data_IF_922927888841
#
_entry.id   IF_922927888841
#
_cell.length_a   1.000
_cell.length_b   1.000
_cell.length_c   1.000
_cell.angle_alpha   90.00
_cell.angle_beta   90.00
_cell.angle_gamma   90.00
#
_symmetry.space_group_name_H-M   'P 1'
#
loop_
_entity.id
_entity.type
_entity.pdbx_description
1 polymer ?
#
# COMPACT_ATOMS: atom_id res chain seq x y z
N UNK A 1 -29.38 -18.66 10.83
CA UNK A 1 -29.85 -17.50 10.93
C UNK A 1 -29.03 -16.25 10.39
N UNK A 2 -28.92 -15.88 9.51
CA UNK A 2 -27.59 -14.48 9.27
C UNK A 2 -28.48 -13.75 7.64
N UNK A 3 -28.45 -12.78 8.23
CA UNK A 3 -29.31 -11.93 6.88
C UNK A 3 -30.43 -11.16 8.13
N UNK A 4 -31.08 -11.58 8.77
CA UNK A 4 -32.55 -11.21 10.19
C UNK A 4 -31.75 -9.99 11.38
N UNK A 5 -30.71 -10.18 11.41
CA UNK A 5 -29.84 -9.38 12.84
C UNK A 5 -29.79 -7.86 12.15
N UNK A 6 -29.65 -6.98 13.18
CA UNK A 6 -29.51 -5.47 12.81
C UNK A 6 -28.39 -5.01 11.72
N UNK A 7 -27.37 -5.86 11.51
CA UNK A 7 -26.22 -5.46 10.82
C UNK A 7 -26.58 -5.92 9.42
N UNK A 8 -27.48 -6.60 8.80
CA UNK A 8 -28.27 -7.32 7.87
C UNK A 8 -29.24 -6.36 7.43
N UNK A 9 -30.15 -5.32 8.54
CA UNK A 9 -31.06 -4.43 7.84
C UNK A 9 -30.34 -3.03 8.07
N UNK A 10 -29.46 -2.79 8.31
CA UNK A 10 -28.09 -1.71 8.33
C UNK A 10 -27.87 -1.89 6.73
N UNK A 11 -27.38 -2.75 6.58
CA UNK A 11 -27.22 -3.10 4.89
C UNK A 11 -28.02 -3.11 4.09
N UNK A 12 -29.47 -3.35 4.12
CA UNK A 12 -30.36 -3.69 3.24
C UNK A 12 -30.88 -1.88 3.13
N UNK A 13 -30.69 -1.61 3.95
CA UNK A 13 -31.22 -0.18 4.00
C UNK A 13 -30.47 0.97 3.18
N UNK A 14 -29.18 0.73 3.67
CA UNK A 14 -27.92 1.35 2.82
C UNK A 14 -27.83 0.75 1.25
N UNK A 15 -28.02 -0.20 0.84
CA UNK A 15 -28.02 -0.78 -0.49
C UNK A 15 -29.58 -0.45 -1.21
N UNK A 16 -30.87 -0.07 -0.28
CA UNK A 16 -32.24 0.07 -0.89
C UNK A 16 -32.00 2.10 -1.10
N UNK A 17 -31.52 2.60 -0.27
CA UNK A 17 -31.04 4.15 -0.13
C UNK A 17 -30.23 4.17 -1.58
N UNK A 18 -29.36 3.60 -1.33
CA UNK A 18 -28.12 3.67 -2.37
C UNK A 18 -28.33 3.32 -4.31
N UNK A 19 -29.38 1.92 -4.20
CA UNK A 19 -30.33 1.43 -5.78
C UNK A 19 -31.07 3.08 -6.07
N UNK A 20 -31.92 3.28 -5.03
CA UNK A 20 -32.66 4.66 -5.46
C UNK A 20 -31.85 6.59 -5.87
N UNK A 21 -31.13 6.16 -4.96
CA UNK A 21 -30.08 7.69 -5.40
C UNK A 21 -29.12 7.56 -6.79
N UNK A 22 -28.46 6.64 -6.93
CA UNK A 22 -27.70 5.95 -7.62
C UNK A 22 -27.82 4.58 -8.39
N UNK A 23 -28.80 4.86 -9.06
CA UNK A 23 -29.17 3.12 -9.72
C UNK A 23 -28.30 2.61 -10.66
N UNK A 24 -27.01 3.17 -10.91
CA UNK A 24 -25.89 2.97 -12.22
C UNK A 24 -24.93 2.57 -10.95
N UNK A 25 -25.08 2.64 -9.65
CA UNK A 25 -24.21 1.52 -8.82
C UNK A 25 -24.66 0.03 -8.61
N UNK A 26 -23.73 -0.64 -9.79
CA UNK A 26 -24.28 -2.33 -9.34
C UNK A 26 -23.36 -3.12 -8.51
N UNK A 27 -22.34 -2.63 -8.09
CA UNK A 27 -20.88 -3.17 -6.88
C UNK A 27 -20.82 -2.90 -6.00
N UNK A 28 -20.63 -3.52 -4.94
CA UNK A 28 -20.82 -2.96 -3.15
C UNK A 28 -19.29 -4.12 -2.93
N UNK A 29 -17.98 -2.72 -2.38
CA UNK A 29 -17.30 -4.05 -2.27
C UNK A 29 -16.65 -3.68 -0.50
N UNK A 30 -16.38 -5.22 0.04
CA UNK A 30 -16.12 -5.38 1.45
C UNK A 30 -14.14 -5.40 1.69
N UNK A 31 -14.19 -4.58 3.05
CA UNK A 31 -12.88 -5.11 3.26
C UNK A 31 -12.82 -5.90 4.54
N UNK A 32 -11.64 -6.98 4.82
CA UNK A 32 -11.99 -8.07 5.81
C UNK A 32 -10.04 -7.89 6.86
N UNK A 33 -10.14 -8.60 7.77
CA UNK A 33 -9.05 -8.63 8.05
C UNK A 33 -8.48 -10.25 8.07
N UNK A 34 -9.44 -11.05 7.95
CA UNK A 34 -9.63 -12.61 8.27
C UNK A 34 -9.90 -12.98 6.54
N UNK A 35 -9.74 -14.13 6.33
CA UNK A 35 -10.21 -15.04 5.54
C UNK A 35 -11.67 -15.48 5.83
N UNK A 36 -12.42 -15.26 4.13
CA UNK A 36 -13.86 -15.25 4.30
C UNK A 36 -14.14 -17.27 4.72
N UNK A 37 -15.31 -16.93 5.45
CA UNK A 37 -15.75 -18.10 5.08
C UNK A 37 -16.32 -18.97 3.92
N UNK A 38 -16.13 -20.19 3.47
CA UNK A 38 -17.02 -20.51 2.43
C UNK A 38 -18.35 -19.77 1.83
N UNK A 39 -19.15 -19.92 2.89
CA UNK A 39 -20.57 -19.14 2.92
C UNK A 39 -20.33 -17.70 2.13
N UNK A 40 -20.04 -17.02 2.52
CA UNK A 40 -19.56 -15.24 2.35
C UNK A 40 -18.98 -15.68 0.80
N UNK A 41 -18.04 -17.00 0.10
CA UNK A 41 -17.53 -16.33 -1.01
C UNK A 41 -18.60 -17.31 -2.17
N UNK A 42 -19.98 -17.99 -1.84
CA UNK A 42 -21.06 -17.76 -3.01
C UNK A 42 -21.39 -16.30 -3.17
N UNK A 43 -21.12 -15.71 -2.34
CA UNK A 43 -21.74 -13.60 -2.64
C UNK A 43 -20.91 -12.76 -3.14
N UNK A 44 -19.30 -13.12 -2.31
CA UNK A 44 -18.50 -12.28 -2.69
C UNK A 44 -17.48 -12.91 -3.31
N UNK A 45 -16.77 -12.17 -4.30
CA UNK A 45 -16.21 -12.51 -5.23
C UNK A 45 -14.79 -11.74 -4.47
N UNK A 46 -13.32 -12.62 -3.72
CA UNK A 46 -11.78 -11.92 -3.64
C UNK A 46 -11.23 -10.64 -5.12
N UNK A 47 -11.13 -9.83 -4.70
CA UNK A 47 -11.03 -9.31 -5.89
C UNK A 47 -9.51 -8.56 -5.60
N UNK A 48 -8.70 -8.70 -4.42
CA UNK A 48 -7.44 -8.31 -4.04
C UNK A 48 -7.45 -8.21 -2.86
N UNK A 49 -5.92 -9.04 -2.46
CA UNK A 49 -5.46 -9.40 -0.77
C UNK A 49 -4.32 -8.72 -0.97
N UNK A 50 -3.69 -7.77 0.27
CA UNK A 50 -2.29 -7.59 0.74
C UNK A 50 -2.33 -8.59 2.02
N UNK A 51 -1.05 -8.75 2.13
CA UNK A 51 -0.35 -8.99 3.65
C UNK A 51 0.43 -7.73 4.27
N UNK A 52 -0.66 -7.50 5.81
CA UNK A 52 -0.46 -6.58 6.53
C UNK A 52 0.88 -7.33 7.85
N UNK A 53 1.45 -6.04 7.65
CA UNK A 53 3.01 -6.13 8.44
C UNK A 53 3.11 -4.81 9.49
N UNK A 54 2.07 -4.94 10.59
CA UNK A 54 2.48 -4.07 11.82
C UNK A 54 3.60 -4.14 12.52
N UNK A 55 3.97 -2.80 12.95
CA UNK A 55 4.79 -2.72 13.77
C UNK A 55 5.22 -1.48 14.51
N UNK A 56 5.50 -1.38 15.76
CA UNK A 56 6.15 -0.27 16.71
C UNK A 56 7.35 0.23 16.82
N UNK A 57 7.26 1.56 16.70
CA UNK A 57 8.62 2.46 16.77
C UNK A 57 8.67 2.84 18.06
N UNK A 58 8.72 3.09 19.02
CA UNK A 58 8.86 4.07 20.37
C UNK A 58 9.84 5.36 19.85
N UNK A 59 9.52 6.12 20.46
CA UNK A 59 10.37 7.39 20.11
C UNK A 59 11.69 8.11 20.52
N UNK A 60 11.90 6.78 21.53
CA UNK A 60 13.52 7.06 21.60
C UNK A 60 14.44 5.41 20.68
N UNK A 61 13.57 5.09 19.88
CA UNK A 61 14.45 3.89 18.79
C UNK A 61 14.21 4.21 17.73
N UNK A 62 13.51 5.76 17.02
CA UNK A 62 12.83 5.75 15.81
C UNK A 62 14.17 5.88 15.12
N UNK A 63 15.71 7.00 15.68
CA UNK A 63 16.61 7.30 14.70
C UNK A 63 17.08 5.37 14.44
N UNK A 64 17.07 5.11 15.30
CA UNK A 64 18.00 3.68 15.52
C UNK A 64 17.46 2.65 14.45
N UNK A 65 16.30 2.32 14.06
CA UNK A 65 14.98 1.85 13.59
C UNK A 65 15.37 2.16 11.94
N UNK A 66 15.71 3.53 12.15
CA UNK A 66 15.57 4.08 10.69
C UNK A 66 17.25 4.29 10.41
N UNK A 67 18.24 3.98 11.19
CA UNK A 67 19.40 3.83 10.58
C UNK A 67 19.59 1.89 10.39
N UNK A 68 19.16 1.30 10.67
CA UNK A 68 19.11 -0.11 10.73
C UNK A 68 18.36 -0.82 9.56
N UNK A 69 17.14 0.21 8.96
CA UNK A 69 16.65 0.11 8.24
C UNK A 69 17.40 0.63 6.69
N UNK A 70 17.82 1.58 7.49
CA UNK A 70 18.72 2.38 5.73
C UNK A 70 20.13 1.52 6.02
N UNK A 71 21.10 0.28 6.75
CA UNK A 71 21.82 -0.40 6.83
C UNK A 71 21.37 -1.60 6.24
N UNK A 72 20.23 -1.97 5.62
CA UNK A 72 19.43 -3.09 5.04
C UNK A 72 19.23 -2.77 3.62
N UNK A 73 19.40 -1.41 3.01
CA UNK A 73 18.76 -1.00 2.11
C UNK A 73 20.42 -0.87 1.09
N UNK A 74 20.51 -1.89 0.00
CA UNK A 74 21.92 -1.34 -0.96
C UNK A 74 21.57 -0.28 -1.67
N UNK A 75 23.17 -0.19 -1.63
CA UNK A 75 23.28 1.51 -2.68
C UNK A 75 22.60 1.24 -4.16
N UNK A 76 22.61 0.34 -4.88
CA UNK A 76 21.82 -0.24 -5.80
C UNK A 76 20.29 0.51 -5.77
N UNK A 77 19.43 -0.04 -4.28
CA UNK A 77 18.23 -0.07 -4.40
C UNK A 77 18.61 1.62 -3.91
N UNK A 78 19.41 1.81 -3.23
CA UNK A 78 19.41 3.52 -2.82
C UNK A 78 18.87 4.25 -4.41
N UNK A 79 20.19 3.88 -5.34
CA UNK A 79 20.01 4.60 -6.46
C UNK A 79 18.49 4.53 -7.68
N UNK A 80 17.75 3.93 -7.15
CA UNK A 80 16.52 3.70 -7.65
C UNK A 80 15.92 5.69 -7.86
N UNK A 81 15.55 5.41 -9.09
CA UNK A 81 14.73 7.17 -8.93
C UNK A 81 13.41 6.75 -8.90
N UNK A 82 13.29 7.53 -7.17
CA UNK A 82 12.63 8.11 -6.84
C UNK A 82 11.98 9.22 -6.85
N UNK A 83 10.75 9.38 -6.81
CA UNK A 83 9.94 11.06 -6.74
C UNK A 83 8.85 11.06 -6.08
N UNK A 84 8.55 11.81 -5.18
CA UNK A 84 7.64 12.12 -4.45
C UNK A 84 6.50 12.95 -5.60
N UNK A 85 5.01 12.76 -5.78
CA UNK A 85 4.74 13.07 -6.72
C UNK A 85 3.82 14.50 -6.02
N UNK A 86 3.96 14.85 -6.50
CA UNK A 86 2.54 16.12 -6.52
C UNK A 86 1.68 16.04 -7.08
N UNK A 87 0.48 17.12 -6.35
CA UNK A 87 -1.32 16.75 -6.82
C UNK A 87 -0.94 16.62 -8.32
N UNK A 88 -0.50 17.72 -9.20
CA UNK A 88 -0.99 17.61 -10.63
C UNK A 88 -0.35 16.24 -11.55
N UNK A 89 0.62 15.89 -10.62
CA UNK A 89 1.56 14.77 -11.06
C UNK A 89 0.99 13.71 -10.76
N UNK A 90 -0.42 13.65 -9.64
CA UNK A 90 -0.67 12.15 -9.47
C UNK A 90 -1.98 12.32 -10.34
N UNK A 91 -2.53 12.98 -10.80
CA UNK A 91 -3.68 13.43 -11.65
C UNK A 91 -3.15 12.99 -12.72
N UNK A 92 -2.08 13.35 -13.63
CA UNK A 92 -1.65 12.95 -14.62
C UNK A 92 -1.40 11.82 -14.99
N UNK A 93 -0.70 11.23 -13.97
CA UNK A 93 -0.36 9.77 -13.55
C UNK A 93 -1.55 8.37 -13.64
N UNK A 94 -2.45 9.19 -13.61
CA UNK A 94 -3.78 8.17 -13.73
C UNK A 94 -4.88 8.59 -14.89
N UNK A 95 -5.00 9.75 -15.31
CA UNK A 95 -5.22 10.17 -16.90
C UNK A 95 -4.68 8.87 -17.90
N UNK A 96 -3.53 8.81 -17.72
CA UNK A 96 -2.54 7.96 -18.52
C UNK A 96 -2.90 6.54 -18.46
N UNK A 97 -3.58 5.84 -19.49
CA UNK A 97 -4.47 4.71 -19.21
C UNK A 97 -3.28 3.36 -19.60
N UNK A 98 -2.16 3.69 -19.97
CA UNK A 98 -0.89 1.81 -19.56
C UNK A 98 -0.43 1.94 -18.54
N UNK A 99 0.02 2.98 -17.42
CA UNK A 99 0.18 3.09 -16.21
C UNK A 99 -0.36 2.16 -15.29
N UNK A 100 -1.52 2.00 -15.23
CA UNK A 100 -2.86 1.89 -14.25
C UNK A 100 -3.02 0.38 -14.12
N UNK A 101 -3.06 -0.53 -15.37
CA UNK A 101 -3.35 -1.96 -15.22
C UNK A 101 -2.09 -2.66 -14.64
N UNK A 102 -0.97 -2.30 -14.64
CA UNK A 102 0.29 -2.99 -14.46
C UNK A 102 1.03 -2.93 -13.17
N UNK A 103 0.06 -1.67 -12.56
CA UNK A 103 0.74 -1.19 -11.00
C UNK A 103 -0.22 -1.61 -10.28
N UNK A 104 -1.66 -1.46 -10.75
CA UNK A 104 -2.72 -1.94 -9.66
C UNK A 104 -3.39 -2.83 -10.01
N UNK A 105 -3.29 -3.77 -8.97
CA UNK A 105 -4.07 -5.69 -9.49
C UNK A 105 -5.61 -5.01 -8.94
N UNK A 106 -6.44 -4.90 -10.16
CA UNK A 106 -7.66 -5.24 -10.46
C UNK A 106 -8.03 -3.64 -10.79
N UNK A 107 -7.41 -2.86 -10.94
CA UNK A 107 -6.98 -1.20 -11.35
C UNK A 107 -8.03 -0.83 -9.44
N UNK A 108 -7.62 -1.29 -8.77
CA UNK A 108 -7.97 -1.07 -7.24
C UNK A 108 -6.31 -0.03 -6.41
N UNK A 109 -7.12 1.03 -5.92
CA UNK A 109 -5.97 1.83 -5.13
C UNK A 109 -6.86 1.73 -4.07
N UNK A 110 -5.76 0.92 -2.92
CA UNK A 110 -6.46 0.94 -1.36
C UNK A 110 -5.46 1.58 -0.45
N UNK A 111 -6.11 2.28 0.28
CA UNK A 111 -5.72 3.54 1.19
C UNK A 111 -5.99 2.65 2.42
N UNK A 112 -5.31 2.21 3.73
CA UNK A 112 -5.48 1.57 4.53
C UNK A 112 -6.51 0.42 4.35
N UNK A 113 -7.99 0.54 5.13
CA UNK A 113 -8.80 -0.27 4.66
C UNK A 113 -9.99 0.46 3.68
N UNK A 114 -9.62 1.36 3.07
CA UNK A 114 -10.90 1.83 2.43
C UNK A 114 -10.15 1.39 0.36
N UNK A 115 -11.04 0.52 -0.50
CA UNK A 115 -11.11 0.22 -1.48
C UNK A 115 -11.04 1.19 -2.64
N UNK A 116 -10.70 2.00 -3.04
CA UNK A 116 -10.83 3.22 -4.06
C UNK A 116 -10.94 2.51 -5.57
N UNK A 117 -11.68 3.45 -6.32
CA UNK A 117 -11.47 3.22 -7.54
C UNK A 117 -10.25 4.49 -8.09
N UNK A 118 -9.61 4.44 -9.30
CA UNK A 118 -9.16 5.60 -10.11
C UNK A 118 -9.62 7.10 -10.26
N UNK A 119 -10.82 6.74 -9.75
CA UNK A 119 -11.52 8.16 -10.35
C UNK A 119 -11.13 9.29 -10.15
N UNK A 120 -10.91 10.62 -10.65
CA UNK A 120 -10.70 11.52 -10.09
C UNK A 120 -11.34 12.28 -8.95
N UNK A 121 -12.58 11.75 -8.54
CA UNK A 121 -12.99 12.58 -7.59
C UNK A 121 -12.73 11.78 -5.89
N UNK A 122 -12.02 10.15 -6.37
CA UNK A 122 -11.10 9.69 -4.85
C UNK A 122 -10.04 10.08 -4.88
N UNK A 123 -9.40 10.28 -6.06
CA UNK A 123 -7.83 10.83 -6.46
C UNK A 123 -7.89 12.26 -5.30
N UNK A 124 -9.15 12.83 -6.23
CA UNK A 124 -9.13 14.35 -4.67
C UNK A 124 -9.30 14.13 -3.52
N UNK A 125 -10.04 13.22 -3.30
CA UNK A 125 -10.37 12.81 -1.80
C UNK A 125 -8.95 12.49 -1.05
N UNK A 126 -7.79 11.75 -1.69
CA UNK A 126 -6.64 11.10 -1.42
C UNK A 126 -5.87 12.54 -1.13
N UNK A 127 -6.14 13.41 -2.32
CA UNK A 127 -5.08 14.57 -1.75
C UNK A 127 -5.65 15.34 -0.54
N UNK A 128 -6.91 15.78 -0.42
CA UNK A 128 -6.58 16.11 0.96
C UNK A 128 -6.78 15.49 2.08
N UNK A 129 -6.59 14.25 2.12
CA UNK A 129 -6.09 13.28 2.88
C UNK A 129 -4.62 13.94 3.16
N UNK A 130 -3.94 14.57 2.65
CA UNK A 130 -2.41 14.90 2.40
C UNK A 130 -1.29 13.31 1.98
N UNK A 131 -2.40 12.44 1.68
CA UNK A 131 -1.27 11.11 1.66
C UNK A 131 -0.21 11.60 0.40
N UNK A 132 0.97 10.66 0.97
CA UNK A 132 2.37 10.92 0.21
C UNK A 132 2.29 9.85 -0.86
N UNK A 133 2.49 10.68 -2.02
CA UNK A 133 3.01 9.47 -2.88
C UNK A 133 3.93 8.98 -3.27
N UNK A 134 4.87 8.10 -3.27
CA UNK A 134 6.15 7.92 -3.84
C UNK A 134 6.15 6.74 -4.75
N UNK A 135 6.49 7.66 -5.94
CA UNK A 135 6.99 6.45 -7.18
C UNK A 135 7.99 6.41 -7.47
N UNK A 136 8.22 5.06 -7.96
CA UNK A 136 9.91 4.34 -8.57
C UNK A 136 9.53 4.65 -10.48
N UNK A 137 10.46 5.44 -10.79
CA UNK A 137 10.67 5.05 -12.03
C UNK A 137 11.13 3.78 -13.01
N UNK A 138 10.65 3.25 -13.95
CA UNK A 138 11.46 2.17 -14.40
C UNK A 138 12.74 2.75 -14.83
N UNK A 139 14.04 1.94 -14.54
CA UNK A 139 15.30 2.66 -14.84
C UNK A 139 15.53 2.83 -16.67
N UNK A 140 15.92 3.92 -16.88
CA UNK A 140 16.16 4.34 -17.94
C UNK A 140 17.60 3.15 -18.59
N UNK A 141 17.29 1.91 -19.05
CA UNK A 141 19.14 1.80 -19.62
C UNK A 141 19.45 2.03 -20.42
N UNK A 142 20.18 3.50 -20.77
CA UNK A 142 20.44 4.03 -21.49
C UNK A 142 22.09 3.61 -21.13
N UNK A 143 22.46 2.84 -20.86
CA UNK A 143 23.69 1.50 -21.38
C UNK A 143 24.06 1.85 -22.20
N UNK A 144 24.94 3.28 -22.88
CA UNK A 144 25.32 3.34 -24.05
C UNK A 144 26.45 2.27 -23.90
N UNK A 145 26.36 1.29 -25.05
CA UNK A 145 27.47 0.99 -25.86
C UNK A 145 29.08 1.04 -24.93
N UNK A 146 29.71 0.05 -23.90
CA UNK A 146 30.53 -0.19 -24.80
C UNK A 146 31.29 -1.80 -23.82
N UNK A 147 31.34 -2.56 -24.54
CA UNK A 147 32.10 -3.65 -24.24
C UNK A 147 31.40 -4.93 -23.25
N UNK A 148 31.69 -6.19 -24.79
CA UNK A 148 32.04 -7.70 -24.30
C UNK A 148 30.86 -8.42 -23.77
N UNK A 149 30.83 -9.10 -25.27
CA UNK A 149 29.51 -10.20 -25.16
C UNK A 149 30.49 -11.90 -24.58
N UNK A 150 30.44 -11.74 -23.46
CA UNK A 150 30.92 -13.33 -23.26
C UNK A 150 29.22 -13.80 -22.88
N UNK A 151 28.84 -14.72 -23.69
CA UNK A 151 27.85 -15.96 -23.70
C UNK A 151 27.89 -17.13 -22.32
N UNK A 152 27.94 -16.79 -21.18
CA UNK A 152 27.27 -17.86 -20.29
C UNK A 152 25.76 -18.11 -20.28
N UNK A 153 25.46 -19.15 -20.62
CA UNK A 153 24.08 -19.19 -20.62
C UNK A 153 23.64 -19.60 -18.78
N UNK A 154 23.14 -18.93 -18.06
CA UNK A 154 22.13 -19.58 -16.77
C UNK A 154 21.41 -18.19 -16.57
N UNK A 155 20.37 -18.75 -16.95
CA UNK A 155 19.37 -17.69 -16.06
C UNK A 155 18.86 -16.44 -16.22
N UNK A 156 18.37 -16.09 -17.69
CA UNK A 156 17.95 -14.69 -17.94
C UNK A 156 17.33 -14.01 -16.69
N UNK A 157 17.65 -13.28 -15.65
CA UNK A 157 17.07 -12.54 -14.71
C UNK A 157 16.74 -11.06 -16.08
N UNK A 158 15.67 -10.83 -16.61
CA UNK A 158 14.86 -10.02 -17.07
C UNK A 158 14.54 -8.82 -16.32
N UNK A 159 15.13 -7.97 -16.02
CA UNK A 159 14.88 -6.32 -15.64
C UNK A 159 13.78 -6.01 -16.55
N UNK A 160 12.95 -6.47 -16.07
CA UNK A 160 11.52 -5.74 -16.94
C UNK A 160 11.82 -4.33 -15.81
N UNK A 161 11.34 -3.26 -16.42
CA UNK A 161 11.18 -1.88 -15.74
C UNK A 161 9.71 -2.11 -14.91
N UNK A 162 10.38 -2.47 -13.65
CA UNK A 162 9.01 -2.53 -12.49
C UNK A 162 9.03 -1.10 -11.80
N UNK A 163 7.96 -0.55 -11.98
CA UNK A 163 7.22 0.52 -11.75
C UNK A 163 6.71 0.23 -10.05
N UNK A 164 7.18 0.96 -9.33
CA UNK A 164 6.67 1.04 -7.64
C UNK A 164 6.15 2.46 -7.59
N UNK A 165 4.66 2.03 -6.38
CA UNK A 165 4.33 3.32 -5.83
C UNK A 165 3.99 2.53 -4.65
N UNK A 166 4.21 3.67 -3.43
CA UNK A 166 3.91 3.41 -2.17
C UNK A 166 2.75 5.14 -2.04
N UNK A 167 2.05 4.46 -1.29
CA UNK A 167 0.76 5.98 0.14
C UNK A 167 1.04 5.98 0.87
N UNK A 168 1.87 7.19 1.67
CA UNK A 168 1.71 7.01 2.84
C UNK A 168 0.86 7.98 3.62
N UNK A 169 -0.01 7.47 4.62
CA UNK A 169 -0.89 8.68 5.30
C UNK A 169 0.37 9.51 6.12
N UNK A 170 -0.30 10.97 6.58
CA UNK A 170 0.54 11.40 7.79
C UNK A 170 -0.26 10.87 8.81
N UNK A 171 1.08 10.76 9.47
CA UNK A 171 0.99 10.44 10.75
C UNK A 171 0.14 11.11 11.19
N UNK A 172 -0.62 9.72 12.26
CA UNK A 172 -1.98 10.80 12.57
C UNK A 172 -2.30 10.42 13.87
N UNK A 173 -2.68 11.02 15.12
CA UNK A 173 -2.90 10.60 16.66
C UNK A 173 -3.71 9.61 17.30
N UNK A 174 -3.51 8.58 17.93
CA UNK A 174 -4.30 7.47 18.25
C UNK A 174 -5.03 7.79 19.48
N UNK A 175 -6.47 7.94 19.30
CA UNK A 175 -7.03 8.93 20.58
C UNK A 175 -6.72 7.73 22.40
N UNK A 176 -6.23 6.57 21.86
CA UNK A 176 -6.73 5.71 23.30
C UNK A 176 -5.23 5.16 23.33
N UNK A 177 -3.83 5.23 22.27
CA UNK A 177 -2.05 5.46 22.56
C UNK A 177 -1.75 6.98 22.96
N UNK A 178 -1.22 7.08 23.95
CA UNK A 178 -1.31 8.47 23.89
C UNK A 178 0.71 8.64 23.97
N UNK A 179 1.30 9.54 23.30
CA UNK A 179 2.31 9.24 22.70
C UNK A 179 2.96 8.41 21.57
N UNK A 180 1.69 8.15 20.92
CA UNK A 180 1.78 7.78 19.78
C UNK A 180 0.61 7.87 18.66
N UNK A 181 1.65 8.32 17.01
CA UNK A 181 0.81 8.55 16.01
C UNK A 181 0.96 6.61 14.83
N UNK A 182 -0.37 6.65 14.61
CA UNK A 182 -0.20 5.83 13.21
C UNK A 182 0.07 6.41 12.26
N UNK A 183 0.61 5.70 11.48
CA UNK A 183 1.05 5.52 10.14
C UNK A 183 0.80 4.41 9.36
N UNK A 184 -0.14 4.49 8.02
CA UNK A 184 -0.08 3.89 7.16
C UNK A 184 0.33 4.02 6.18
N UNK A 185 1.40 2.71 5.62
CA UNK A 185 2.08 2.41 4.20
C UNK A 185 1.28 1.57 3.07
N UNK A 186 0.56 1.90 2.35
CA UNK A 186 0.54 0.75 1.25
C UNK A 186 1.19 0.94 -0.27
N UNK A 187 1.68 -0.41 -0.21
CA UNK A 187 2.68 -0.42 -1.31
C UNK A 187 2.32 -1.24 -2.43
N UNK A 188 2.30 -0.93 -3.60
CA UNK A 188 1.87 -1.24 -5.37
C UNK A 188 3.38 -1.88 -5.96
N UNK A 189 3.14 -2.97 -6.60
CA UNK A 189 4.18 -3.61 -7.25
C UNK A 189 4.90 -4.79 -5.89
N UNK A 190 5.68 -5.55 -6.75
CA UNK A 190 6.65 -6.40 -6.05
C UNK A 190 7.98 -6.85 -6.40
N UNK A 191 8.55 -5.60 -6.25
CA UNK A 191 10.09 -5.67 -6.51
C UNK A 191 10.55 -5.46 -5.06
N UNK A 192 10.93 -6.32 -4.54
CA UNK A 192 11.49 -6.35 -3.11
C UNK A 192 12.74 -4.70 -2.66
N UNK A 193 13.43 -5.03 -4.00
CA UNK A 193 13.99 -3.57 -3.80
C UNK A 193 13.79 -2.44 -3.54
N UNK A 194 12.69 -1.98 -4.37
CA UNK A 194 11.73 -0.54 -4.70
C UNK A 194 10.98 -0.58 -3.31
N UNK A 195 10.39 -1.63 -2.63
CA UNK A 195 9.43 -1.73 -1.63
C UNK A 195 10.27 -1.66 -0.35
N UNK A 196 11.50 -1.71 0.15
CA UNK A 196 12.08 -1.76 0.95
C UNK A 196 12.70 0.10 1.03
N UNK A 197 13.04 0.28 0.16
CA UNK A 197 13.58 2.07 -0.51
C UNK A 197 12.24 2.72 0.01
N UNK A 198 11.09 2.37 -0.43
CA UNK A 198 9.40 3.29 -0.36
C UNK A 198 9.43 3.28 0.68
N UNK A 199 9.54 2.04 1.49
CA UNK A 199 9.38 2.19 3.29
C UNK A 199 10.31 3.01 4.02
N UNK A 200 11.32 2.83 3.45
CA UNK A 200 12.24 3.87 4.57
C UNK A 200 11.85 5.21 4.17
N UNK A 201 11.72 5.55 3.17
CA UNK A 201 11.79 7.29 2.64
C UNK A 201 10.13 7.31 3.16
N UNK A 202 9.40 6.41 3.18
CA UNK A 202 7.91 7.23 3.78
C UNK A 202 8.26 7.26 5.24
N UNK A 203 9.09 6.41 6.32
CA UNK A 203 8.91 6.47 7.37
C UNK A 203 10.01 8.17 8.13
N UNK A 204 10.87 8.29 6.97
CA UNK A 204 11.82 9.86 7.06
C UNK A 204 10.86 10.37 6.98
N UNK A 205 9.89 10.73 6.03
CA UNK A 205 8.68 11.58 5.40
C UNK A 205 7.78 12.11 7.13
N UNK A 206 7.55 10.61 7.60
CA UNK A 206 6.42 10.64 8.64
C UNK A 206 7.14 11.06 9.42
N UNK A 207 8.48 10.26 9.96
CA UNK A 207 9.68 11.25 11.35
C UNK A 207 10.12 12.37 11.58
N UNK A 208 10.30 13.35 10.47
CA UNK A 208 10.49 14.63 10.22
C UNK A 208 9.18 15.70 10.44
N UNK A 209 7.93 14.94 9.62
CA UNK A 209 6.48 16.21 10.65
C UNK A 209 6.34 15.21 11.78
N UNK A 210 6.76 14.50 12.27
CA UNK A 210 6.21 14.52 13.97
C UNK A 210 7.01 15.26 15.38
N UNK A 211 6.54 15.58 16.17
CA UNK A 211 5.94 16.17 17.44
C UNK A 211 7.57 15.30 17.98
N UNK A 212 8.49 16.26 18.43
CA UNK A 212 9.29 15.34 19.73
C UNK A 212 8.67 14.85 20.35
N UNK A 213 9.00 13.28 21.19
CA UNK A 213 8.75 12.18 22.25
C UNK A 213 7.50 11.71 21.70
N UNK A 214 7.24 11.36 20.36
CA UNK A 214 6.39 10.78 19.39
C UNK A 214 6.96 9.36 18.98
N UNK A 215 6.03 8.16 19.63
CA UNK A 215 6.30 7.05 18.69
C UNK A 215 5.16 6.55 17.37
N UNK A 216 5.47 5.93 16.53
CA UNK A 216 4.68 5.42 15.33
C UNK A 216 4.56 4.20 15.65
N UNK A 217 2.78 3.99 15.63
CA UNK A 217 2.26 2.02 14.97
C UNK A 217 2.71 2.72 13.39
N UNK A 218 3.25 2.20 12.89
CA UNK A 218 3.34 1.72 10.83
C UNK A 218 2.59 0.72 10.74
N UNK A 219 1.93 0.66 10.10
CA UNK A 219 1.19 -0.51 8.97
C UNK A 219 1.23 -0.28 7.84
N UNK A 220 1.85 -1.53 7.13
CA UNK A 220 2.53 -2.08 6.35
C UNK A 220 1.33 -2.50 5.16
N UNK A 221 0.86 -2.28 4.45
CA UNK A 221 0.11 -3.42 3.32
C UNK A 221 0.84 -3.57 1.92
N UNK A 222 1.10 -4.89 1.52
CA UNK A 222 2.07 -5.01 0.42
C UNK A 222 1.58 -6.26 -0.03
N UNK A 223 1.50 -6.21 -1.53
CA UNK A 223 1.76 -7.87 -1.66
C UNK A 223 2.37 -8.99 -0.93
N UNK A 224 1.51 -10.29 -1.23
CA UNK A 224 2.23 -11.23 0.28
C UNK A 224 3.11 -11.84 -0.90
N UNK A 225 3.49 -11.93 -1.97
CA UNK A 225 5.24 -12.34 -2.39
C UNK A 225 5.98 -11.15 -2.35
N UNK A 226 5.87 -10.59 -0.97
CA UNK A 226 6.81 -9.26 -0.77
C UNK A 226 7.17 -9.62 1.12
N UNK A 227 6.09 -10.31 1.59
CA UNK A 227 6.10 -10.84 3.08
C UNK A 227 7.67 -10.92 3.62
N UNK A 228 8.06 -11.79 2.75
CA UNK A 228 9.53 -12.40 3.53
C UNK A 228 10.70 -11.67 3.25
N UNK A 229 10.66 -10.46 2.57
CA UNK A 229 12.27 -9.51 2.56
C UNK A 229 11.33 -8.04 3.66
N UNK A 230 10.25 -8.27 3.47
CA UNK A 230 9.73 -6.92 4.28
C UNK A 230 9.71 -7.20 5.53
N UNK A 231 10.24 -8.73 6.05
CA UNK A 231 10.26 -9.31 7.22
C UNK A 231 11.27 -9.24 7.63
N UNK A 232 12.18 -9.28 6.98
CA UNK A 232 13.74 -9.17 6.94
C UNK A 232 14.24 -7.87 6.98
N UNK A 233 13.47 -7.02 6.29
CA UNK A 233 13.45 -5.16 6.64
C UNK A 233 13.16 -5.12 7.87
N UNK A 234 12.06 -6.02 8.60
CA UNK A 234 11.64 -5.30 10.09
C UNK A 234 12.47 -5.84 10.68
N UNK A 235 13.25 -7.07 10.82
CA UNK A 235 13.92 -7.86 11.88
C UNK A 235 14.73 -7.08 13.08
N UNK A 236 14.16 -7.29 14.32
CA UNK A 236 14.96 -6.62 15.14
C UNK A 236 13.95 -5.11 15.78
N UNK A 237 12.66 -5.23 14.74
CA UNK A 237 11.70 -4.30 14.90
C UNK A 237 10.62 -4.82 15.82
N UNK A 238 9.47 -3.88 17.02
CA UNK A 238 8.98 -4.31 17.31
C UNK A 238 7.36 -4.56 17.51
N UNK A 239 7.36 -5.66 16.71
CA UNK A 239 6.12 -6.72 16.27
C UNK A 239 5.01 -5.78 16.94
N UNK A 240 3.80 -5.85 15.70
CA UNK A 240 2.53 -5.41 16.67
C UNK A 240 1.33 -6.12 15.89
N UNK A 241 0.78 -7.22 16.64
CA UNK A 241 0.14 -8.01 16.01
C UNK A 241 -1.64 -7.69 16.28
N UNK A 242 -1.50 -6.98 15.15
CA UNK A 242 -3.77 -7.09 15.80
C UNK A 242 -3.68 -7.66 14.15
N UNK A 243 -3.51 -7.98 12.79
CA UNK A 243 -3.62 -7.95 11.76
C UNK A 243 -2.29 -8.25 10.87
N UNK A 244 -2.91 -9.91 9.97
CA UNK A 244 -1.86 -10.14 9.49
C UNK A 244 -2.17 -10.26 7.68
N UNK A 245 -3.63 -10.07 7.26
CA UNK A 245 -3.86 -10.18 6.22
C UNK A 245 -4.88 -8.74 5.96
N UNK A 246 -5.15 -8.49 4.67
CA UNK A 246 -6.23 -7.60 4.19
C UNK A 246 -6.63 -8.10 3.16
N UNK A 247 -8.36 -8.66 3.08
CA UNK A 247 -9.01 -8.89 2.13
C UNK A 247 -9.76 -8.12 1.74
N UNK A 248 -9.97 -7.64 0.16
CA UNK A 248 -10.85 -7.11 -0.40
C UNK A 248 -11.93 -7.83 -1.25
N UNK A 249 -13.26 -7.35 -0.75
CA UNK A 249 -14.33 -8.81 -1.59
C UNK A 249 -15.09 -7.80 -2.64
N UNK A 250 -15.33 -8.08 -3.80
CA UNK A 250 -16.65 -7.00 -4.42
C UNK A 250 -18.04 -7.99 -3.92
N UNK A 251 -18.93 -7.87 -4.50
CA UNK A 251 -20.79 -8.46 -4.81
C UNK A 251 -21.28 -7.62 -5.58
N UNK A 252 -22.50 -7.96 -6.61
CA UNK A 252 -22.78 -7.40 -7.21
C UNK A 252 -24.32 -6.73 -6.39
N UNK A 253 -24.53 -5.65 -6.28
CA UNK A 253 -25.92 -5.45 -5.42
C UNK A 253 -27.02 -4.74 -6.51
#
# INVERSE_FOLDING_TARGET
>A
MRGRGLAGLIQKFCFNTLHSDHPEVKRARLTRAENPPAAMLTKYKVINSKAVMPFLLPDDQLEAVLNLMESRVNDLDRSKNLTILGAEEILRFFEESKSREELLSGGLLVQGWLPLTTHKSNLNLLLRRQIVWIYSHPGDSNDSASSSRVTTSCGSTQSYLQRFLSLGTPAYPIPLAEGVHRLDIDLFGNDPSCAKVHILQQLKIAVQALPAGIGIICILYADESLRTELGQLCEGVTPFHVVKEQMIMEMEI
#
